data_IF_149527570076
#
_entry.id   IF_149527570076
#
_cell.length_a   1.000
_cell.length_b   1.000
_cell.length_c   1.000
_cell.angle_alpha   90.00
_cell.angle_beta   90.00
_cell.angle_gamma   90.00
#
_symmetry.space_group_name_H-M   'P 1'
#
loop_
_entity.id
_entity.type
_entity.pdbx_description
1 polymer ?
#
# COMPACT_ATOMS: atom_id res chain seq x y z
N UNK A 1 46.73 39.74 -4.71
CA UNK A 1 46.69 40.25 -5.98
C UNK A 1 46.99 38.81 -7.14
N UNK A 2 46.12 38.40 -7.74
CA UNK A 2 46.48 37.43 -8.89
C UNK A 2 47.29 37.75 -10.16
N UNK A 3 47.93 36.50 -10.71
CA UNK A 3 47.99 36.69 -12.22
C UNK A 3 47.40 35.59 -12.72
N UNK A 4 45.92 35.79 -13.80
CA UNK A 4 45.79 36.37 -15.22
C UNK A 4 47.02 35.47 -15.64
N UNK A 5 46.72 34.59 -17.31
CA UNK A 5 45.75 34.27 -17.64
C UNK A 5 46.08 33.63 -18.92
N UNK A 6 45.51 33.40 -19.90
CA UNK A 6 45.27 32.41 -21.40
C UNK A 6 47.02 31.66 -21.75
N UNK A 7 46.69 30.42 -22.93
CA UNK A 7 45.79 30.18 -23.61
C UNK A 7 46.53 29.31 -24.17
N UNK A 8 45.08 28.24 -24.71
CA UNK A 8 45.44 27.01 -26.18
C UNK A 8 46.16 25.80 -26.16
N UNK A 9 45.54 25.35 -26.60
CA UNK A 9 45.03 24.21 -28.33
C UNK A 9 44.17 22.93 -27.35
N UNK A 10 42.96 22.73 -27.85
CA UNK A 10 42.97 22.19 -29.89
C UNK A 10 43.44 21.21 -29.48
N UNK A 11 42.54 19.57 -30.06
CA UNK A 11 42.55 19.11 -30.94
C UNK A 11 41.41 17.98 -30.59
N UNK A 12 40.13 18.00 -31.09
CA UNK A 12 40.05 17.32 -32.68
C UNK A 12 38.95 15.99 -32.78
N UNK A 13 37.64 15.78 -32.64
CA UNK A 13 37.43 14.47 -33.02
C UNK A 13 37.80 13.88 -34.61
N UNK A 14 37.65 12.89 -34.83
CA UNK A 14 36.76 12.40 -36.22
C UNK A 14 35.28 11.74 -36.11
N UNK A 15 34.18 11.76 -37.37
CA UNK A 15 33.78 11.31 -37.33
C UNK A 15 33.53 10.39 -38.77
N UNK A 16 32.60 9.81 -38.98
CA UNK A 16 32.01 8.65 -39.99
C UNK A 16 30.99 7.57 -39.42
N UNK A 17 29.64 7.60 -39.78
CA UNK A 17 28.96 8.20 -41.20
C UNK A 17 28.72 6.83 -42.00
N UNK A 18 27.73 6.11 -41.97
CA UNK A 18 26.82 5.90 -43.17
C UNK A 18 26.25 4.91 -42.85
N UNK A 19 24.70 4.63 -43.73
CA UNK A 19 23.62 5.43 -43.84
C UNK A 19 22.31 4.39 -44.37
N UNK A 20 21.09 4.57 -43.79
CA UNK A 20 19.51 4.57 -44.33
C UNK A 20 19.00 3.44 -45.09
N UNK A 21 17.84 2.88 -44.92
CA UNK A 21 17.06 3.03 -46.03
C UNK A 21 15.45 2.62 -45.34
N UNK A 22 14.10 3.15 -45.02
CA UNK A 22 12.60 3.10 -45.72
C UNK A 22 12.13 2.15 -44.94
N UNK A 23 10.37 2.91 -44.27
CA UNK A 23 9.41 2.69 -43.70
C UNK A 23 8.85 1.62 -45.01
N UNK A 24 7.74 0.62 -44.56
CA UNK A 24 6.50 1.45 -44.55
C UNK A 24 5.26 0.91 -43.18
N UNK A 25 4.34 1.54 -42.61
CA UNK A 25 3.02 0.90 -42.63
C UNK A 25 2.63 0.46 -41.21
N UNK A 26 1.66 0.95 -40.14
CA UNK A 26 1.29 0.87 -38.89
C UNK A 26 -0.20 -0.47 -39.21
N UNK A 27 -0.22 -1.15 -38.28
CA UNK A 27 -1.72 -1.23 -38.11
C UNK A 27 -1.78 -0.70 -36.42
N UNK A 28 -2.74 -0.10 -36.19
CA UNK A 28 -3.52 -0.12 -35.02
C UNK A 28 -4.09 -1.52 -34.32
N UNK A 29 -3.39 -1.66 -32.82
CA UNK A 29 -4.36 -2.31 -32.19
C UNK A 29 -3.88 -2.75 -30.71
N UNK A 30 -4.85 -2.80 -29.20
CA UNK A 30 -5.81 -2.14 -29.02
C UNK A 30 -4.92 -1.49 -27.26
N UNK A 31 -6.23 -0.67 -26.81
CA UNK A 31 -6.06 -0.16 -25.75
C UNK A 31 -6.22 -1.49 -24.95
N UNK A 32 -5.52 -2.44 -24.46
CA UNK A 32 -5.19 -2.92 -22.99
C UNK A 32 -4.44 -2.29 -21.82
N UNK A 33 -5.04 -1.27 -21.08
CA UNK A 33 -4.09 -0.57 -20.22
C UNK A 33 -3.86 -1.84 -19.00
N UNK A 34 -2.47 -2.48 -19.48
CA UNK A 34 -2.22 -3.15 -18.43
C UNK A 34 -1.45 -2.27 -17.50
N UNK A 35 -2.36 -2.48 -16.19
CA UNK A 35 -1.89 -1.73 -14.91
C UNK A 35 -0.17 -2.16 -14.52
N UNK A 36 1.10 -1.35 -14.43
CA UNK A 36 1.79 -1.80 -13.67
C UNK A 36 1.32 -2.24 -12.28
N UNK A 37 1.96 -2.97 -11.60
CA UNK A 37 1.21 -3.72 -10.45
C UNK A 37 2.60 -3.17 -9.44
N UNK A 38 2.57 -1.96 -9.00
CA UNK A 38 3.01 -0.73 -8.37
C UNK A 38 2.62 -1.25 -6.23
N UNK A 39 2.33 -2.05 -6.35
CA UNK A 39 2.47 -2.79 -4.65
C UNK A 39 2.64 -4.24 -4.52
N UNK A 40 3.65 -4.61 -3.38
CA UNK A 40 4.01 -5.98 -2.80
C UNK A 40 2.38 -6.08 -2.50
N UNK A 41 1.89 -5.26 -1.85
CA UNK A 41 0.59 -5.78 -1.43
C UNK A 41 -0.44 -6.77 -2.66
N UNK A 42 -0.26 -5.57 -3.93
CA UNK A 42 -0.69 -6.43 -5.12
C UNK A 42 -0.19 -7.32 -5.77
N UNK A 43 1.12 -8.13 -5.59
CA UNK A 43 2.00 -8.77 -5.97
C UNK A 43 1.55 -10.17 -5.35
N UNK A 44 1.54 -10.42 -3.32
CA UNK A 44 1.29 -11.57 -2.76
C UNK A 44 -0.34 -11.74 -3.53
N UNK A 45 -1.10 -11.35 -3.43
CA UNK A 45 -2.35 -11.37 -4.34
C UNK A 45 -2.57 -11.47 -5.59
N UNK A 46 -2.00 -11.10 -6.33
CA UNK A 46 -1.48 -11.44 -7.70
C UNK A 46 -1.01 -12.51 -7.86
N UNK A 47 0.10 -13.51 -6.73
CA UNK A 47 0.44 -14.97 -7.26
C UNK A 47 -1.23 -15.82 -6.66
N UNK A 48 -1.47 -15.20 -5.32
CA UNK A 48 -2.68 -16.02 -5.14
C UNK A 48 -4.20 -16.29 -6.23
N UNK A 49 -4.18 -15.16 -6.85
CA UNK A 49 -5.23 -15.26 -7.61
C UNK A 49 -5.05 -15.88 -8.99
N UNK A 50 -3.32 -16.28 -8.87
CA UNK A 50 -2.85 -16.84 -10.69
C UNK A 50 -2.98 -18.43 -9.99
N UNK A 51 -2.49 -18.72 -8.69
CA UNK A 51 -2.42 -19.95 -8.07
C UNK A 51 -3.91 -19.94 -8.22
N UNK A 52 -5.17 -19.72 -7.54
CA UNK A 52 -6.66 -20.00 -7.88
C UNK A 52 -7.08 -19.72 -9.33
N UNK A 53 -6.54 -19.22 -10.18
CA UNK A 53 -7.39 -18.75 -12.02
C UNK A 53 -6.90 -20.83 -12.07
N UNK A 54 -5.53 -21.13 -12.07
CA UNK A 54 -5.04 -22.30 -12.12
C UNK A 54 -6.17 -23.47 -11.32
N UNK A 55 -6.49 -23.11 -10.28
CA UNK A 55 -7.37 -24.10 -9.19
C UNK A 55 -9.00 -24.17 -9.56
N UNK A 56 -9.50 -23.00 -10.01
CA UNK A 56 -10.86 -22.91 -10.79
C UNK A 56 -10.83 -23.57 -12.11
N UNK A 57 -9.91 -23.17 -12.86
CA UNK A 57 -9.58 -24.09 -14.30
C UNK A 57 -9.44 -25.49 -14.07
N UNK A 58 -8.93 -25.98 -12.88
CA UNK A 58 -9.04 -27.93 -12.61
C UNK A 58 -10.72 -28.19 -12.30
N UNK A 59 -10.97 -26.93 -11.52
CA UNK A 59 -12.39 -28.21 -10.56
C UNK A 59 -13.51 -27.47 -11.99
N UNK A 60 -13.50 -27.70 -13.24
CA UNK A 60 -14.45 -27.80 -13.99
C UNK A 60 -15.86 -27.06 -14.43
N UNK A 61 -15.64 -26.00 -15.34
CA UNK A 61 -16.64 -26.25 -16.29
C UNK A 61 -15.51 -25.54 -17.87
N UNK A 62 -15.60 -25.97 -18.56
CA UNK A 62 -15.44 -25.83 -20.09
C UNK A 62 -15.86 -24.63 -20.56
N UNK A 63 -15.87 -23.05 -19.63
CA UNK A 63 -16.13 -21.97 -19.82
C UNK A 63 -15.49 -21.05 -20.44
N UNK A 64 -15.80 -20.41 -21.91
CA UNK A 64 -14.89 -19.93 -22.51
C UNK A 64 -14.44 -19.19 -22.60
N UNK A 65 -12.97 -18.77 -22.28
CA UNK A 65 -12.18 -18.11 -21.98
C UNK A 65 -11.85 -16.54 -21.83
N UNK A 66 -13.27 -15.62 -22.31
CA UNK A 66 -13.87 -14.34 -22.05
C UNK A 66 -14.80 -14.43 -20.94
N UNK A 67 -15.37 -15.20 -20.90
CA UNK A 67 -16.76 -15.37 -20.37
C UNK A 67 -15.79 -15.53 -18.73
N UNK A 68 -14.87 -16.17 -18.27
CA UNK A 68 -14.45 -16.81 -17.09
C UNK A 68 -13.76 -15.44 -16.89
N UNK A 69 -13.17 -14.54 -17.99
CA UNK A 69 -12.70 -13.16 -17.77
C UNK A 69 -13.29 -12.01 -17.25
N UNK A 70 -14.56 -12.02 -17.81
CA UNK A 70 -15.47 -11.05 -17.01
C UNK A 70 -16.07 -11.49 -15.97
N UNK A 71 -16.08 -12.49 -15.43
CA UNK A 71 -16.67 -13.37 -14.61
C UNK A 71 -16.29 -13.17 -13.30
N UNK A 72 -14.83 -12.94 -13.27
CA UNK A 72 -13.36 -12.78 -12.26
C UNK A 72 -13.38 -11.23 -12.34
N UNK A 73 -13.14 -10.45 -13.59
CA UNK A 73 -13.54 -9.41 -13.31
C UNK A 73 -14.36 -8.60 -12.64
N UNK A 74 -15.82 -8.94 -12.82
CA UNK A 74 -16.78 -8.43 -11.70
C UNK A 74 -17.27 -9.25 -10.74
N UNK A 75 -17.17 -10.13 -10.48
CA UNK A 75 -17.66 -11.28 -9.83
C UNK A 75 -16.71 -11.84 -8.99
N UNK A 76 -15.51 -11.32 -8.92
CA UNK A 76 -14.20 -12.29 -8.05
C UNK A 76 -14.72 -11.33 -6.75
N UNK A 77 -14.61 -12.89 -5.57
CA UNK A 77 -14.65 -12.11 -4.27
C UNK A 77 -12.90 -12.23 -3.71
N UNK A 78 -12.33 -10.94 -3.54
CA UNK A 78 -10.71 -10.91 -3.04
C UNK A 78 -11.18 -11.22 -1.66
N UNK A 79 -10.40 -12.61 -0.93
CA UNK A 79 -10.66 -12.88 0.05
C UNK A 79 -9.87 -12.32 1.12
N UNK A 80 -10.46 -11.72 2.12
CA UNK A 80 -9.49 -10.98 3.19
C UNK A 80 -8.71 -12.06 3.67
N UNK A 81 -7.50 -11.88 4.11
CA UNK A 81 -6.20 -12.80 4.41
C UNK A 81 -6.34 -12.29 6.12
N UNK A 82 -6.65 -11.78 6.99
CA UNK A 82 -6.14 -11.01 7.53
C UNK A 82 -7.52 -11.21 9.31
N UNK A 83 -6.78 -12.00 10.21
CA UNK A 83 -7.88 -12.55 10.97
C UNK A 83 -7.98 -10.96 12.05
N UNK A 84 -8.63 -11.42 13.05
CA UNK A 84 -9.03 -10.56 13.72
C UNK A 84 -7.45 -10.24 14.84
N UNK A 85 -7.31 -11.32 15.17
CA UNK A 85 -5.53 -11.00 15.77
C UNK A 85 -4.36 -10.57 15.16
N UNK A 86 -4.88 -10.61 13.56
CA UNK A 86 -3.81 -9.88 13.01
C UNK A 86 -3.94 -8.07 12.53
N UNK A 87 -5.53 -8.33 12.69
CA UNK A 87 -6.17 -6.71 12.55
C UNK A 87 -5.79 -5.69 14.18
N UNK A 88 -5.78 -6.55 15.00
CA UNK A 88 -5.41 -5.91 16.97
C UNK A 88 -3.95 -5.86 16.51
N UNK A 89 -2.74 -6.79 15.82
CA UNK A 89 -1.66 -6.69 15.79
C UNK A 89 -1.25 -5.63 15.02
N UNK A 90 -1.50 -5.46 13.79
CA UNK A 90 -1.76 -4.19 12.90
C UNK A 90 -1.56 -2.84 13.54
N UNK A 91 -3.13 -3.08 14.21
CA UNK A 91 -3.43 -1.94 14.92
C UNK A 91 -2.35 -1.09 15.88
N UNK A 92 -1.92 -2.08 17.07
CA UNK A 92 -1.27 -1.80 17.52
C UNK A 92 0.65 -0.90 17.23
N UNK A 93 0.85 -2.19 16.08
CA UNK A 93 2.03 -1.21 14.51
C UNK A 93 1.68 -0.17 14.61
N UNK A 94 0.41 -0.10 14.29
CA UNK A 94 0.07 1.41 13.22
C UNK A 94 0.04 2.64 14.21
N UNK A 95 -0.94 2.01 15.27
CA UNK A 95 -0.86 3.42 16.56
C UNK A 95 0.41 3.64 17.05
N UNK A 96 1.48 2.92 17.30
CA UNK A 96 2.41 3.32 17.30
C UNK A 96 3.94 4.02 16.91
N UNK A 97 3.36 4.11 15.21
CA UNK A 97 3.80 4.70 14.24
C UNK A 97 3.70 5.56 13.80
N UNK A 98 1.98 5.88 13.73
CA UNK A 98 1.03 7.26 12.98
C UNK A 98 1.94 8.60 13.56
N UNK A 99 1.75 9.49 12.27
CA UNK A 99 1.85 10.66 12.95
C UNK A 99 1.12 11.56 13.99
N UNK A 100 1.48 12.44 15.07
CA UNK A 100 0.34 13.01 15.53
C UNK A 100 -0.03 14.29 14.77
N UNK A 101 0.39 15.15 13.48
CA UNK A 101 0.10 15.79 13.48
C UNK A 101 0.59 16.01 11.74
N UNK A 102 0.31 16.76 11.12
CA UNK A 102 0.74 16.84 8.90
C UNK A 102 2.19 17.32 9.29
N UNK A 103 2.51 18.19 10.53
CA UNK A 103 4.16 18.89 10.72
C UNK A 103 5.18 17.45 10.94
N UNK A 104 4.70 16.70 11.81
CA UNK A 104 5.36 15.42 12.34
C UNK A 104 5.26 14.60 10.85
N UNK A 105 4.88 14.67 9.98
CA UNK A 105 4.56 13.69 8.70
C UNK A 105 5.43 14.46 7.96
N UNK A 106 5.60 16.01 7.81
CA UNK A 106 6.02 16.86 6.83
C UNK A 106 7.69 16.16 6.93
N UNK A 107 7.81 16.77 8.53
CA UNK A 107 9.18 16.92 9.05
C UNK A 107 9.39 15.77 10.01
N UNK A 108 10.11 13.78 9.72
CA UNK A 108 9.56 12.97 11.14
C UNK A 108 10.55 13.55 11.99
N UNK A 109 11.50 14.17 11.70
CA UNK A 109 12.20 15.22 12.59
C UNK A 109 12.10 15.67 14.25
N UNK A 110 10.40 16.31 13.91
CA UNK A 110 9.69 16.89 14.72
C UNK A 110 9.56 16.11 15.89
N UNK A 111 9.10 14.92 15.43
CA UNK A 111 9.10 13.79 16.43
C UNK A 111 9.90 13.81 17.66
N UNK A 112 10.63 14.31 17.27
CA UNK A 112 12.14 14.30 18.51
C UNK A 112 12.39 15.27 19.02
N UNK A 113 11.54 15.73 18.95
CA UNK A 113 11.92 17.48 19.33
C UNK A 113 10.71 17.53 20.40
N UNK A 114 9.71 17.43 19.89
CA UNK A 114 8.09 17.43 20.95
C UNK A 114 8.31 16.50 22.61
N UNK A 115 8.96 15.80 22.37
CA UNK A 115 9.40 14.91 23.72
C UNK A 115 10.74 15.14 24.49
N UNK A 116 10.73 15.67 25.43
CA UNK A 116 11.69 16.64 26.15
C UNK A 116 12.80 15.31 26.70
N UNK A 117 14.13 15.38 26.12
CA UNK A 117 15.04 14.21 26.68
C UNK A 117 15.58 13.59 25.04
N UNK A 118 16.62 13.38 24.75
CA UNK A 118 17.94 12.57 24.05
C UNK A 118 17.55 11.75 24.95
N UNK A 119 16.87 10.70 25.87
CA UNK A 119 16.65 9.69 26.50
C UNK A 119 15.40 8.98 26.33
N UNK A 120 14.73 9.61 26.05
CA UNK A 120 13.69 8.44 25.98
C UNK A 120 13.08 7.66 24.30
N UNK A 121 13.64 6.44 24.17
CA UNK A 121 13.33 5.17 23.59
C UNK A 121 12.90 5.42 22.08
N UNK A 122 13.69 5.36 21.27
CA UNK A 122 13.00 4.85 19.93
C UNK A 122 11.24 4.19 20.01
N UNK A 123 10.47 4.68 19.50
CA UNK A 123 8.91 4.16 20.44
C UNK A 123 8.93 2.66 19.96
N UNK A 124 9.37 1.85 20.71
CA UNK A 124 9.37 0.27 21.23
C UNK A 124 8.05 -0.44 20.69
N UNK A 125 7.87 -0.96 19.28
CA UNK A 125 6.88 -1.48 19.00
C UNK A 125 6.55 -2.61 20.21
N UNK A 126 5.40 -2.42 20.66
CA UNK A 126 4.93 -3.54 21.86
C UNK A 126 5.35 -5.01 21.42
N UNK A 127 5.93 -5.60 22.57
CA UNK A 127 5.89 -7.44 22.59
C UNK A 127 4.15 -7.71 21.90
N UNK A 128 4.39 -7.91 20.36
CA UNK A 128 3.60 -8.84 20.40
C UNK A 128 3.11 -10.28 19.91
N UNK A 129 2.37 -10.73 20.39
CA UNK A 129 2.16 -12.49 20.36
C UNK A 129 1.91 -12.52 18.73
N UNK A 130 2.76 -13.43 17.98
CA UNK A 130 2.01 -14.21 16.81
C UNK A 130 1.98 -15.44 16.84
N UNK A 131 1.64 -15.94 16.13
CA UNK A 131 1.25 -16.81 16.16
C UNK A 131 2.40 -18.01 14.87
N UNK A 132 3.06 -17.32 13.92
CA UNK A 132 3.91 -17.93 13.45
C UNK A 132 4.21 -16.19 12.30
N UNK A 133 5.26 -16.46 11.71
CA UNK A 133 6.13 -15.48 10.74
C UNK A 133 5.37 -14.83 9.77
N UNK A 134 4.58 -15.71 9.26
CA UNK A 134 3.12 -15.28 8.21
C UNK A 134 3.03 -14.24 8.83
N UNK A 135 2.17 -15.30 10.09
CA UNK A 135 1.21 -13.57 10.96
C UNK A 135 1.89 -12.10 11.22
N UNK A 136 2.75 -12.60 11.96
CA UNK A 136 3.80 -11.13 12.16
C UNK A 136 3.83 -10.16 10.44
N UNK A 137 4.65 -10.85 9.52
CA UNK A 137 4.04 -10.21 8.05
C UNK A 137 3.32 -9.49 7.39
N UNK A 138 2.42 -10.36 7.82
CA UNK A 138 0.77 -9.72 7.53
C UNK A 138 0.53 -8.42 8.33
N UNK A 139 0.55 -8.71 9.58
CA UNK A 139 0.43 -7.62 10.59
C UNK A 139 1.06 -6.37 10.15
N UNK A 140 2.56 -6.48 9.96
CA UNK A 140 3.87 -5.77 9.51
C UNK A 140 2.97 -4.79 8.41
N UNK A 141 2.75 -5.60 7.65
CA UNK A 141 2.50 -5.47 5.97
C UNK A 141 1.22 -4.65 5.74
N UNK A 142 0.16 -4.54 6.80
CA UNK A 142 -0.93 -4.13 6.83
C UNK A 142 -0.73 -2.94 7.39
N UNK A 143 -0.25 -3.17 8.57
CA UNK A 143 0.20 -1.81 9.68
C UNK A 143 0.83 -0.08 8.59
N UNK A 144 1.75 -0.92 7.81
CA UNK A 144 2.49 0.39 6.80
C UNK A 144 2.06 0.77 6.06
N UNK A 145 0.85 -0.28 5.18
CA UNK A 145 -0.03 -0.08 3.93
C UNK A 145 -0.98 1.02 4.94
N UNK A 146 -1.43 0.69 6.09
CA UNK A 146 -2.53 1.88 6.42
C UNK A 146 -1.57 3.13 6.59
N UNK A 147 -0.27 2.90 7.26
CA UNK A 147 0.49 4.21 7.19
C UNK A 147 1.07 5.00 6.21
N UNK A 148 0.79 4.91 4.87
CA UNK A 148 0.68 5.22 3.77
C UNK A 148 -0.01 6.06 3.76
N UNK A 149 -1.41 5.42 3.95
CA UNK A 149 -2.95 6.34 3.75
C UNK A 149 -3.08 6.85 4.80
N UNK A 150 -2.71 7.27 5.90
CA UNK A 150 -3.27 7.39 7.21
C UNK A 150 -3.92 9.08 7.15
N UNK A 151 -3.65 9.80 6.64
CA UNK A 151 -4.04 10.81 6.15
C UNK A 151 -5.44 11.04 5.34
N UNK A 152 -5.29 9.98 4.42
CA UNK A 152 -6.35 9.97 3.25
C UNK A 152 -7.84 9.45 4.42
N UNK A 153 -6.89 8.49 5.14
CA UNK A 153 -8.10 7.59 5.71
C UNK A 153 -8.57 8.32 6.77
N UNK A 154 -8.05 9.33 7.73
CA UNK A 154 -8.28 10.65 8.53
C UNK A 154 -9.33 11.47 7.79
N UNK A 155 -9.38 11.82 6.76
CA UNK A 155 -10.17 12.69 5.88
C UNK A 155 -11.58 12.30 4.93
N UNK A 156 -11.46 10.84 5.08
CA UNK A 156 -12.17 9.92 4.50
C UNK A 156 -13.34 10.12 5.69
N UNK A 157 -12.77 9.49 7.38
CA UNK A 157 -13.95 8.91 8.45
C UNK A 157 -14.61 10.51 8.44
N UNK A 158 -13.76 11.31 8.41
CA UNK A 158 -14.15 12.56 8.77
C UNK A 158 -14.95 12.91 8.09
N UNK A 159 -15.18 13.19 6.39
CA UNK A 159 -15.83 13.58 5.36
C UNK A 159 -17.04 12.54 5.38
N UNK A 160 -16.84 11.37 6.40
CA UNK A 160 -18.35 10.65 6.15
C UNK A 160 -19.11 10.81 7.55
N UNK A 161 -17.99 11.60 8.62
CA UNK A 161 -18.88 11.94 10.26
C UNK A 161 -18.51 10.40 11.12
N UNK A 162 -17.80 9.34 10.26
CA UNK A 162 -17.88 8.04 10.94
C UNK A 162 -18.01 8.13 12.19
N UNK A 163 -17.21 8.62 13.03
CA UNK A 163 -17.28 9.02 14.46
C UNK A 163 -18.40 9.47 14.78
N UNK A 164 -18.88 10.49 14.40
CA UNK A 164 -20.41 11.02 14.87
C UNK A 164 -21.73 10.00 14.58
N UNK A 165 -21.55 8.86 13.79
CA UNK A 165 -22.23 8.21 13.47
C UNK A 165 -21.89 6.70 14.81
N UNK A 166 -20.88 6.44 15.12
CA UNK A 166 -20.36 5.39 15.95
C UNK A 166 -18.93 5.97 17.02
N UNK A 167 -19.78 6.62 17.73
CA UNK A 167 -18.93 7.03 18.91
C UNK A 167 -17.81 6.53 19.56
N UNK A 168 -18.36 5.11 19.84
CA UNK A 168 -17.96 4.04 20.88
C UNK A 168 -16.34 3.51 19.95
N UNK A 169 -16.17 4.03 18.55
CA UNK A 169 -14.95 3.53 18.06
C UNK A 169 -13.85 4.70 17.92
N UNK A 170 -14.14 5.32 18.75
CA UNK A 170 -13.01 6.95 18.78
C UNK A 170 -11.73 5.88 19.35
N UNK A 171 -11.60 5.20 20.64
CA UNK A 171 -10.89 4.94 20.79
C UNK A 171 -10.32 4.00 20.30
N UNK A 172 -11.09 3.27 19.51
CA UNK A 172 -10.38 2.36 18.37
C UNK A 172 -9.89 2.80 17.40
N UNK A 173 -9.70 3.88 17.01
CA UNK A 173 -9.37 5.09 15.65
C UNK A 173 -8.32 4.13 14.95
N UNK A 174 -7.39 3.41 15.19
CA UNK A 174 -6.51 2.76 14.80
C UNK A 174 -6.53 1.93 14.61
N UNK A 175 -8.00 0.93 14.87
CA UNK A 175 -8.31 -0.12 14.49
C UNK A 175 -9.03 -0.15 13.49
N UNK A 176 -9.95 1.15 13.91
CA UNK A 176 -10.58 1.41 12.11
C UNK A 176 -9.98 1.20 11.07
N UNK A 177 -8.85 2.36 11.32
CA UNK A 177 -7.99 2.43 9.99
C UNK A 177 -7.44 1.38 9.32
N UNK A 178 -6.73 0.60 10.41
CA UNK A 178 -6.30 -0.56 10.00
C UNK A 178 -7.53 -1.70 9.07
N UNK A 179 -8.40 -1.94 9.17
CA UNK A 179 -9.58 -1.95 8.89
C UNK A 179 -10.09 -1.49 7.43
N UNK A 180 -9.82 -0.66 7.74
CA UNK A 180 -10.58 0.40 6.23
C UNK A 180 -9.26 0.24 5.20
N UNK A 181 -8.81 -0.29 5.69
CA UNK A 181 -7.33 -0.08 4.67
C UNK A 181 -7.21 -1.66 4.36
N UNK A 182 -8.10 -2.79 4.69
CA UNK A 182 -8.16 -3.96 4.01
C UNK A 182 -9.66 -3.83 3.40
N UNK A 183 -10.67 -3.32 3.63
CA UNK A 183 -11.98 -3.10 3.42
C UNK A 183 -11.51 -2.16 2.16
N UNK A 184 -10.84 -1.34 1.65
CA UNK A 184 -11.07 -0.82 0.18
C UNK A 184 -9.90 -1.56 -0.47
N UNK A 185 -9.09 -1.93 0.02
CA UNK A 185 -8.28 -2.60 -0.84
C UNK A 185 -8.94 -3.80 -1.95
N UNK A 186 -10.10 -4.27 -1.01
CA UNK A 186 -11.01 -5.56 -1.54
C UNK A 186 -12.42 -5.26 -1.96
N UNK A 187 -12.13 -3.92 -2.29
CA UNK A 187 -13.45 -2.79 -2.74
C UNK A 187 -14.72 -3.04 -1.70
N UNK A 188 -14.76 -2.93 -0.45
CA UNK A 188 -15.84 -2.89 0.53
C UNK A 188 -16.52 -4.02 0.51
N UNK A 189 -16.00 -5.13 0.28
CA UNK A 189 -16.02 -6.62 0.55
C UNK A 189 -16.36 -7.19 1.61
N UNK A 190 -17.41 -7.94 2.25
CA UNK A 190 -17.87 -8.49 3.50
C UNK A 190 -16.30 -9.23 3.74
N UNK A 191 -16.26 -9.44 4.92
CA UNK A 191 -15.02 -10.39 5.31
C UNK A 191 -15.80 -11.89 5.40
N UNK A 192 -14.95 -12.69 5.70
CA UNK A 192 -15.11 -13.98 6.10
C UNK A 192 -14.79 -14.52 7.15
N UNK A 193 -14.31 -14.86 7.99
CA UNK A 193 -13.57 -15.88 8.81
C UNK A 193 -13.14 -16.56 8.69
N UNK A 194 -11.86 -16.28 8.58
CA UNK A 194 -10.67 -17.57 8.61
C UNK A 194 -10.80 -18.94 8.69
N UNK A 195 -10.52 -19.92 8.65
CA UNK A 195 -10.75 -21.46 8.78
C UNK A 195 -10.03 -21.56 10.30
N UNK A 196 -10.52 -21.65 11.48
CA UNK A 196 -10.02 -22.24 12.90
C UNK A 196 -9.57 -20.33 13.70
N UNK A 197 -10.07 -19.47 12.88
CA UNK A 197 -9.91 -18.26 13.29
C UNK A 197 -11.01 -18.13 15.13
N UNK A 198 -10.52 -17.07 16.07
CA UNK A 198 -10.81 -16.89 16.79
C UNK A 198 -12.13 -15.67 16.59
N UNK A 199 -13.09 -15.77 15.97
CA UNK A 199 -14.07 -14.10 15.92
C UNK A 199 -14.17 -13.68 17.37
N UNK A 200 -13.98 -12.10 17.25
CA UNK A 200 -14.27 -11.18 18.31
C UNK A 200 -15.44 -10.38 18.27
N UNK A 201 -15.98 -10.50 19.24
CA UNK A 201 -17.68 -9.45 18.95
C UNK A 201 -17.62 -7.89 18.74
N UNK A 202 -16.17 -7.47 19.48
CA UNK A 202 -16.15 -5.77 19.21
C UNK A 202 -15.53 -5.68 17.90
N UNK A 203 -14.95 -6.70 17.02
CA UNK A 203 -14.38 -6.50 15.93
C UNK A 203 -15.25 -6.69 14.85
N UNK A 204 -16.45 -7.05 15.07
CA UNK A 204 -17.61 -7.93 13.99
C UNK A 204 -18.23 -6.22 14.18
N UNK A 205 -18.54 -5.27 15.45
CA UNK A 205 -19.31 -4.44 15.03
C UNK A 205 -18.66 -3.68 14.49
N UNK A 206 -17.39 -3.13 14.74
CA UNK A 206 -16.40 -2.16 13.56
C UNK A 206 -16.48 -2.50 11.99
N UNK A 207 -16.34 -4.00 12.14
CA UNK A 207 -16.52 -4.29 10.10
C UNK A 207 -17.89 -4.33 9.98
N UNK A 208 -19.14 -3.98 10.61
CA UNK A 208 -20.22 -3.83 10.55
C UNK A 208 -20.46 -2.48 10.31
N UNK A 209 -19.64 -1.63 11.29
CA UNK A 209 -19.97 -0.26 10.99
C UNK A 209 -19.50 0.27 9.69
N UNK A 210 -18.01 -0.23 9.15
CA UNK A 210 -17.65 0.26 7.94
C UNK A 210 -18.62 -0.39 6.85
N UNK A 211 -19.01 -1.74 7.13
CA UNK A 211 -19.83 -2.23 5.51
C UNK A 211 -20.83 -1.18 5.60
N UNK A 212 -21.54 -0.41 6.59
CA UNK A 212 -22.98 0.62 6.61
C UNK A 212 -22.76 1.74 5.99
N UNK A 213 -21.38 2.28 6.32
CA UNK A 213 -20.81 3.41 5.34
C UNK A 213 -19.92 3.58 4.51
N UNK A 214 -20.24 1.85 3.88
CA UNK A 214 -19.08 1.61 2.36
C UNK A 214 -19.21 2.95 1.48
N UNK A 215 -20.46 3.10 1.41
CA UNK A 215 -21.06 3.94 0.29
C UNK A 215 -20.88 5.80 0.18
N UNK A 216 -20.91 5.72 1.58
CA UNK A 216 -20.64 7.11 1.98
C UNK A 216 -18.63 7.55 2.51
N UNK A 217 -18.37 6.12 2.53
CA UNK A 217 -16.68 6.11 1.96
C UNK A 217 -16.34 5.73 1.05
N UNK A 218 -16.93 5.28 0.31
CA UNK A 218 -16.46 5.40 -1.52
C UNK A 218 -16.87 6.69 -2.09
N UNK A 219 -17.59 7.31 -2.05
CA UNK A 219 -18.53 8.82 -2.50
C UNK A 219 -17.27 9.40 -1.95
N UNK A 220 -16.72 9.78 -0.29
CA UNK A 220 -15.53 10.69 0.18
C UNK A 220 -14.10 10.40 -0.65
N UNK A 221 -13.63 9.20 -1.09
CA UNK A 221 -12.52 8.85 -1.67
C UNK A 221 -13.17 9.02 -3.42
N UNK A 222 -13.94 9.01 -3.58
CA UNK A 222 -13.76 9.11 -4.97
C UNK A 222 -14.03 10.82 -4.88
N UNK A 223 -14.46 11.31 -4.26
CA UNK A 223 -13.89 13.12 -4.30
C UNK A 223 -13.29 13.70 -4.52
N UNK A 224 -12.42 13.18 -3.20
CA UNK A 224 -11.04 13.32 -3.47
C UNK A 224 -9.72 13.14 -4.33
N UNK A 225 -10.25 11.52 -5.02
CA UNK A 225 -9.60 11.35 -6.78
C UNK A 225 -10.13 12.47 -7.35
N UNK A 226 -11.17 13.04 -7.82
CA UNK A 226 -11.79 13.95 -8.46
C UNK A 226 -10.54 15.33 -8.42
N UNK A 227 -10.74 15.47 -7.29
CA UNK A 227 -10.36 16.73 -6.88
C UNK A 227 -8.66 16.65 -7.03
N UNK A 228 -8.14 15.71 -6.75
CA UNK A 228 -6.87 15.70 -6.94
C UNK A 228 -6.65 15.18 -8.56
N UNK A 229 -7.38 14.71 -9.49
CA UNK A 229 -7.24 14.22 -10.79
C UNK A 229 -6.29 12.77 -10.59
N UNK A 230 -6.95 12.20 -9.43
CA UNK A 230 -5.92 11.08 -9.52
C UNK A 230 -6.73 9.84 -9.29
N UNK A 231 -5.49 9.13 -10.90
CA UNK A 231 -6.23 8.05 -11.30
C UNK A 231 -6.33 6.49 -10.69
N UNK A 232 -6.20 6.32 -9.55
CA UNK A 232 -5.65 5.53 -8.73
C UNK A 232 -5.43 6.13 -7.07
N UNK A 233 -5.62 5.00 -5.96
CA UNK A 233 -5.75 5.14 -4.98
C UNK A 233 -3.94 5.63 -4.60
N UNK A 234 -3.18 5.52 -5.14
CA UNK A 234 -1.58 5.29 -4.87
C UNK A 234 -1.58 7.10 -5.51
N UNK A 235 -1.96 7.25 -6.52
CA UNK A 235 -2.14 8.14 -7.20
C UNK A 235 -2.45 9.64 -6.12
N UNK A 236 -3.12 9.66 -5.34
CA UNK A 236 -3.18 10.36 -3.91
C UNK A 236 -2.00 10.66 -3.11
N UNK A 237 -0.98 9.52 -3.13
CA UNK A 237 -0.14 9.83 -2.12
C UNK A 237 1.18 10.91 -2.98
N UNK A 238 1.79 11.55 -1.90
CA UNK A 238 2.91 12.14 -2.71
C UNK A 238 3.99 11.91 -3.17
N UNK A 239 4.72 12.38 -4.55
CA UNK A 239 4.94 11.84 -5.58
C UNK A 239 6.74 10.70 -4.89
N UNK A 240 7.51 11.54 -3.85
CA UNK A 240 8.36 11.18 -3.17
C UNK A 240 7.91 9.34 -2.67
N UNK A 241 6.80 9.37 -2.32
CA UNK A 241 5.90 7.96 -1.80
C UNK A 241 6.15 7.17 -2.82
N UNK A 242 5.19 7.50 -4.05
CA UNK A 242 4.84 6.74 -4.68
C UNK A 242 6.35 6.15 -5.94
N UNK A 243 7.28 7.45 -5.94
CA UNK A 243 8.96 6.54 -6.48
C UNK A 243 9.65 5.90 -5.47
N UNK A 244 9.95 5.62 -4.59
CA UNK A 244 9.96 4.92 -3.38
C UNK A 244 9.14 3.84 -3.48
N UNK A 245 7.89 3.35 -3.70
CA UNK A 245 7.52 2.07 -3.51
C UNK A 245 7.85 1.74 -4.30
N UNK A 246 7.69 2.43 -5.91
CA UNK A 246 8.41 1.96 -7.06
C UNK A 246 9.31 1.01 -7.35
N UNK A 247 10.31 1.45 -6.72
CA UNK A 247 11.63 1.39 -6.08
C UNK A 247 11.87 0.21 -5.26
N UNK A 248 10.85 0.21 -4.11
CA UNK A 248 10.77 -0.54 -3.35
C UNK A 248 10.84 -1.98 -4.15
N UNK A 249 10.18 -2.08 -4.80
CA UNK A 249 9.80 -3.81 -5.48
C UNK A 249 10.71 -3.91 -6.09
N UNK A 250 12.24 -3.49 -6.58
CA UNK A 250 13.35 -3.64 -7.09
C UNK A 250 14.62 -4.08 -6.40
N UNK A 251 14.41 -3.13 -5.01
CA UNK A 251 15.47 -3.46 -4.12
C UNK A 251 16.01 -4.05 -3.75
N UNK A 252 17.42 -4.83 -3.72
CA UNK A 252 17.91 -5.77 -3.41
C UNK A 252 18.42 -5.59 -1.40
N UNK A 253 18.16 -6.61 -1.14
CA UNK A 253 18.10 -6.40 0.62
C UNK A 253 20.06 -6.42 0.78
N UNK A 254 20.25 -5.73 1.47
CA UNK A 254 21.93 -5.50 1.86
C UNK A 254 22.02 -5.61 3.75
N UNK A 255 23.00 -6.10 3.88
CA UNK A 255 23.29 -6.64 4.92
C UNK A 255 24.97 -5.85 5.34
N UNK A 256 25.39 -5.49 6.67
CA UNK A 256 26.67 -5.30 7.12
C UNK A 256 26.68 -6.80 7.98
N UNK A 257 28.05 -6.85 7.06
CA UNK A 257 28.57 -8.50 7.71
C UNK A 257 30.17 -7.10 9.22
N UNK A 258 29.92 -8.20 10.68
CA UNK A 258 30.52 -7.37 11.30
C UNK A 258 31.58 -8.25 11.40
N UNK A 259 32.91 -7.85 10.74
CA UNK A 259 34.11 -8.68 10.61
C UNK A 259 34.66 -8.75 12.14
N UNK A 260 34.25 -8.22 13.62
CA UNK A 260 34.90 -8.69 14.56
C UNK A 260 34.06 -9.64 15.30
N UNK A 261 33.10 -10.17 14.46
CA UNK A 261 31.90 -11.20 15.31
C UNK A 261 32.06 -12.66 14.66
N UNK A 262 32.89 -12.32 13.21
CA UNK A 262 33.05 -13.71 11.78
C UNK A 262 34.30 -14.07 11.86
N UNK A 263 34.84 -15.09 12.87
CA UNK A 263 36.07 -15.43 13.08
C UNK A 263 35.43 -16.94 13.43
#
# INVERSE_FOLDING_TARGET
MPPTAESVLLQRRPVSGQSRAHSPFLPHAPTGLGRPASSHYNRHLMRETANMRTKMASEGHLVNGSDLDVKFQYFYKEPCLYSHQIFINASKIFSTLKHESLEERENPYLRKKNKTGLAEKVQEIPQLHFVNDQDKRLAFELAFSTLKYQLLFEEILQDCAFYATYPEFVEDSGLVMVMLCDFQGRKFQQRHALPGETVLPDLLEIEQAILECKTHLNAALARRRIKAEAPSLDHLLPDTVRSKEELRSSMPVYGWINHRKSK
#
